data_IF_604129820877
#
_entry.id   IF_604129820877
#
_cell.length_a   1.000
_cell.length_b   1.000
_cell.length_c   1.000
_cell.angle_alpha   90.00
_cell.angle_beta   90.00
_cell.angle_gamma   90.00
#
_symmetry.space_group_name_H-M   'P 1'
#
loop_
_entity.id
_entity.type
_entity.pdbx_description
1 polymer ?
#
# COMPACT_ATOMS: atom_id res chain seq x y z
N UNK A 1 2.93 16.58 -16.84
CA UNK A 1 2.18 16.17 -15.53
C UNK A 1 3.03 15.84 -14.41
N UNK A 2 2.90 16.53 -12.68
CA UNK A 2 3.65 15.33 -11.54
C UNK A 2 3.40 14.02 -11.59
N UNK A 3 4.52 13.41 -11.31
CA UNK A 3 4.25 11.75 -11.42
C UNK A 3 4.02 11.38 -9.90
N UNK A 4 4.30 12.40 -9.07
CA UNK A 4 3.72 12.45 -7.31
C UNK A 4 2.83 13.48 -6.94
N UNK A 5 1.99 13.21 -6.52
CA UNK A 5 1.27 14.70 -6.06
C UNK A 5 1.37 14.38 -4.52
N UNK A 6 1.45 15.26 -3.71
CA UNK A 6 1.04 15.73 -2.34
C UNK A 6 -0.60 15.45 -2.16
N UNK A 7 -1.40 14.70 -1.28
CA UNK A 7 -2.65 15.36 -1.76
C UNK A 7 -2.98 16.18 -0.22
N UNK A 8 -2.07 15.70 0.58
CA UNK A 8 -2.53 15.88 2.23
C UNK A 8 -1.61 15.94 3.12
N UNK A 9 -1.33 17.02 3.59
CA UNK A 9 -0.25 16.77 5.18
C UNK A 9 -0.70 17.00 6.63
N UNK A 10 0.21 16.33 7.37
CA UNK A 10 -0.34 16.58 9.01
C UNK A 10 -2.02 15.95 9.51
N UNK A 11 -2.06 14.83 8.56
CA UNK A 11 -3.25 13.62 8.96
C UNK A 11 -2.81 13.20 10.55
N UNK A 12 -3.59 13.21 11.29
CA UNK A 12 -3.70 12.59 12.62
C UNK A 12 -3.83 10.83 12.61
N UNK A 13 -2.26 10.57 12.51
CA UNK A 13 -2.60 8.65 11.80
C UNK A 13 -2.36 8.23 13.67
N UNK A 14 -2.13 8.71 14.61
CA UNK A 14 -2.20 7.99 15.86
C UNK A 14 -2.97 7.00 16.39
N UNK A 15 -4.39 6.77 16.19
CA UNK A 15 -5.40 6.07 16.01
C UNK A 15 -5.17 4.84 15.27
N UNK A 16 -4.46 4.87 14.00
CA UNK A 16 -4.15 3.97 12.92
C UNK A 16 -2.59 3.09 13.63
N UNK A 17 -2.03 3.86 13.92
CA UNK A 17 -1.05 3.51 14.31
C UNK A 17 -0.94 2.61 15.55
N UNK A 18 -1.62 2.90 16.88
CA UNK A 18 -2.37 1.90 17.85
C UNK A 18 -3.04 0.95 17.60
N UNK A 19 -3.67 1.22 16.25
CA UNK A 19 -4.51 -0.35 15.96
C UNK A 19 -3.34 -1.66 15.76
N UNK A 20 -2.51 -0.88 14.52
CA UNK A 20 -0.95 -2.07 14.21
C UNK A 20 -0.40 -2.53 15.61
N UNK A 21 -0.30 -1.44 16.66
CA UNK A 21 0.32 -2.11 17.84
C UNK A 21 -0.53 -3.19 18.26
N UNK A 22 -2.18 -2.80 18.85
CA UNK A 22 -2.79 -4.03 19.24
C UNK A 22 -3.03 -5.25 18.34
N UNK A 23 -2.84 -5.23 17.39
CA UNK A 23 -2.84 -6.35 15.99
C UNK A 23 -1.75 -6.55 15.57
N UNK A 24 -0.65 -6.44 15.97
CA UNK A 24 0.66 -7.07 15.40
C UNK A 24 1.08 -8.20 14.85
N UNK A 25 0.39 -9.34 15.02
CA UNK A 25 -0.25 -10.52 14.27
C UNK A 25 -0.38 -11.02 13.28
N UNK A 26 -0.71 -9.37 12.61
CA UNK A 26 -1.99 -9.41 11.29
C UNK A 26 -1.02 -9.22 10.41
N UNK A 27 0.53 -8.78 10.88
CA UNK A 27 1.66 -8.69 9.99
C UNK A 27 2.22 -10.41 9.16
N UNK A 28 2.13 -10.20 7.86
CA UNK A 28 2.94 -11.22 7.46
C UNK A 28 1.30 -12.06 6.80
N UNK A 29 0.34 -11.76 7.22
CA UNK A 29 -0.89 -12.27 6.75
C UNK A 29 -1.24 -12.83 5.28
N UNK A 30 -0.28 -12.82 4.40
CA UNK A 30 -0.38 -12.86 3.34
C UNK A 30 0.15 -14.85 2.94
N UNK A 31 1.10 -14.74 4.10
CA UNK A 31 1.46 -15.90 3.95
C UNK A 31 0.91 -17.42 4.19
N UNK A 32 -0.31 -16.72 4.71
CA UNK A 32 -1.40 -18.14 4.99
C UNK A 32 -2.58 -17.96 4.28
N UNK A 33 -2.56 -17.23 3.06
CA UNK A 33 -3.63 -16.95 2.02
C UNK A 33 -3.83 -18.39 1.10
N UNK A 34 -4.66 -18.54 0.69
CA UNK A 34 -4.56 -19.40 -0.04
C UNK A 34 -4.07 -18.87 -1.46
N UNK A 35 -3.49 -19.83 -2.28
CA UNK A 35 -2.03 -18.79 -3.43
C UNK A 35 -1.41 -18.04 -2.91
N UNK A 36 -1.03 -17.70 -1.53
CA UNK A 36 0.29 -17.03 -1.14
C UNK A 36 1.59 -17.59 -1.85
N UNK A 37 1.50 -19.09 -2.45
CA UNK A 37 2.62 -20.09 -2.64
C UNK A 37 3.10 -19.48 -4.20
N UNK A 38 1.98 -19.13 -4.85
CA UNK A 38 2.34 -17.92 -5.98
C UNK A 38 3.17 -16.18 -6.08
N UNK A 39 3.18 -16.16 -4.69
CA UNK A 39 3.89 -14.57 -4.94
C UNK A 39 4.87 -14.90 -4.94
N UNK A 40 5.53 -14.36 -5.94
CA UNK A 40 6.97 -14.42 -6.25
C UNK A 40 7.95 -14.47 -4.90
N UNK A 41 8.64 -15.42 -4.68
CA UNK A 41 9.84 -15.22 -3.56
C UNK A 41 10.53 -13.93 -3.30
N UNK A 42 11.08 -13.02 -4.45
CA UNK A 42 11.71 -11.70 -4.35
C UNK A 42 10.54 -10.58 -4.25
N UNK A 43 9.52 -10.84 -4.64
CA UNK A 43 8.22 -9.59 -3.69
C UNK A 43 8.48 -9.74 -2.31
N UNK A 44 8.97 -10.56 -1.45
CA UNK A 44 8.96 -11.16 0.27
C UNK A 44 10.42 -10.40 0.39
N UNK A 45 11.29 -9.97 -0.55
CA UNK A 45 12.82 -9.62 -0.18
C UNK A 45 12.33 -8.06 -0.18
N UNK A 46 11.40 -7.60 -0.73
CA UNK A 46 11.12 -6.05 -1.07
C UNK A 46 10.85 -5.47 -0.43
N UNK A 47 9.80 -6.40 0.89
CA UNK A 47 9.19 -5.51 2.21
C UNK A 47 9.43 -6.50 3.15
N UNK A 48 10.02 -6.00 4.25
CA UNK A 48 9.82 -6.54 5.48
C UNK A 48 8.72 -6.71 6.37
N UNK A 49 7.77 -5.98 5.99
CA UNK A 49 6.41 -7.00 6.41
C UNK A 49 5.32 -6.42 5.62
N UNK A 50 4.24 -7.30 5.25
CA UNK A 50 2.98 -6.86 4.89
C UNK A 50 1.71 -7.10 5.55
N UNK A 51 1.10 -6.26 5.94
CA UNK A 51 -0.53 -6.50 6.42
C UNK A 51 -1.21 -6.17 5.45
N UNK A 52 -2.32 -7.06 4.94
CA UNK A 52 -2.73 -7.15 3.73
C UNK A 52 -4.73 -6.85 4.46
N UNK A 53 -5.30 -5.59 3.68
CA UNK A 53 -6.63 -5.65 4.42
C UNK A 53 -7.69 -6.00 3.50
N UNK A 54 -7.14 -5.89 2.05
CA UNK A 54 -8.09 -6.47 0.87
C UNK A 54 -6.83 -6.89 -0.11
N UNK A 55 -6.97 -8.10 -0.44
CA UNK A 55 -6.10 -8.53 -1.65
C UNK A 55 -6.64 -8.84 -3.03
N UNK A 56 -6.03 -9.30 -3.86
CA UNK A 56 -6.84 -10.21 -4.93
C UNK A 56 -6.66 -11.39 -5.35
N UNK A 57 -7.66 -11.64 -5.80
CA UNK A 57 -7.93 -12.80 -6.31
C UNK A 57 -7.88 -13.74 -6.62
N UNK A 58 -7.43 -15.23 -7.84
CA UNK A 58 -8.01 -15.73 -9.02
C UNK A 58 -9.13 -16.21 -8.82
N UNK A 59 -9.61 -16.18 -10.46
CA UNK A 59 -10.89 -17.00 -10.48
C UNK A 59 -10.54 -18.58 -11.11
N UNK A 60 -9.41 -18.68 -11.96
CA UNK A 60 -9.40 -19.59 -12.70
C UNK A 60 -7.70 -20.07 -12.25
N UNK A 61 -7.46 -21.05 -12.47
CA UNK A 61 -6.08 -21.58 -12.11
C UNK A 61 -4.83 -21.11 -12.90
N UNK A 62 -5.19 -20.62 -14.25
CA UNK A 62 -4.24 -19.80 -15.03
C UNK A 62 -4.14 -18.59 -15.44
N UNK A 63 -5.17 -17.50 -13.85
CA UNK A 63 -5.44 -16.43 -13.74
C UNK A 63 -4.32 -15.99 -13.23
N UNK A 64 -3.28 -14.54 -12.91
CA UNK A 64 -2.46 -13.95 -12.28
C UNK A 64 -3.32 -12.95 -11.77
N UNK A 65 -2.86 -13.00 -10.24
CA UNK A 65 -3.41 -12.18 -9.39
C UNK A 65 -3.42 -10.63 -9.94
N UNK A 66 -2.33 -10.02 -10.54
CA UNK A 66 -2.59 -8.89 -10.73
C UNK A 66 -3.08 -8.47 -11.93
N UNK A 67 -3.58 -9.69 -12.55
CA UNK A 67 -4.83 -9.28 -13.86
C UNK A 67 -6.16 -9.10 -13.35
N UNK A 68 -6.39 -9.65 -12.34
CA UNK A 68 -7.96 -9.60 -11.37
C UNK A 68 -8.55 -8.48 -11.05
N UNK A 69 -9.52 -8.49 -11.23
CA UNK A 69 -10.55 -7.19 -10.48
C UNK A 69 -11.25 -7.80 -9.24
N UNK A 70 -10.80 -9.16 -8.75
CA UNK A 70 -11.59 -9.87 -7.93
C UNK A 70 -10.97 -9.08 -6.60
N UNK A 71 -11.59 -8.69 -5.78
CA UNK A 71 -11.06 -8.57 -4.13
C UNK A 71 -11.46 -8.76 -3.31
N UNK A 72 -10.88 -9.51 -2.21
CA UNK A 72 -10.99 -10.58 -1.47
C UNK A 72 -10.96 -9.82 0.44
N UNK A 73 -11.64 -9.50 1.36
CA UNK A 73 -11.75 -8.89 2.61
C UNK A 73 -10.49 -9.70 3.29
N UNK A 74 -9.29 -9.73 3.91
CA UNK A 74 -8.81 -10.71 4.76
C UNK A 74 -9.61 -10.36 6.47
N UNK A 75 -9.53 -11.17 7.24
CA UNK A 75 -10.10 -10.82 8.78
C UNK A 75 -9.37 -9.80 9.25
N UNK A 76 -8.36 -8.95 9.14
CA UNK A 76 -7.68 -8.09 9.23
C UNK A 76 -8.20 -6.81 8.68
N UNK A 77 -9.04 -6.70 7.99
CA UNK A 77 -10.25 -5.75 7.73
C UNK A 77 -11.19 -5.39 8.77
N UNK A 78 -11.45 -6.29 9.54
CA UNK A 78 -12.73 -6.11 10.20
C UNK A 78 -12.01 -5.37 11.73
N UNK A 79 -10.60 -5.84 11.74
CA UNK A 79 -9.76 -5.26 13.10
C UNK A 79 -9.04 -4.10 12.88
N UNK A 80 -8.76 -3.45 11.85
CA UNK A 80 -8.44 -2.12 11.69
C UNK A 80 -9.12 -1.05 11.05
N UNK A 81 -10.10 -0.99 12.13
CA UNK A 81 -11.06 -0.33 11.54
C UNK A 81 -11.00 1.43 11.44
N UNK A 82 -9.85 1.50 12.21
CA UNK A 82 -9.58 2.92 11.78
C UNK A 82 -9.08 3.48 10.84
N UNK A 83 -8.34 2.92 10.03
CA UNK A 83 -8.18 3.09 8.33
C UNK A 83 -8.97 2.83 7.55
N UNK A 84 -10.16 1.71 7.68
CA UNK A 84 -11.19 1.39 6.87
C UNK A 84 -12.27 2.92 7.05
N UNK A 85 -12.35 3.03 8.51
CA UNK A 85 -12.75 4.86 8.50
C UNK A 85 -12.55 5.96 7.78
N UNK A 86 -10.82 5.81 7.65
CA UNK A 86 -10.51 6.63 6.90
C UNK A 86 -10.75 6.64 5.20
N UNK A 87 -10.43 5.45 5.40
CA UNK A 87 -10.74 5.29 3.65
C UNK A 87 -12.44 5.63 3.10
N UNK A 88 -13.24 5.42 4.45
CA UNK A 88 -14.67 5.37 3.62
C UNK A 88 -15.16 6.73 3.63
N UNK A 89 -14.54 7.39 4.77
CA UNK A 89 -14.55 9.25 4.82
C UNK A 89 -14.20 10.03 3.59
N UNK A 90 -13.31 9.69 3.37
CA UNK A 90 -12.02 10.47 2.18
C UNK A 90 -12.29 9.69 0.75
N UNK A 91 -12.45 8.30 0.76
CA UNK A 91 -12.73 7.99 -1.13
C UNK A 91 -13.82 7.05 -0.69
N UNK A 92 -14.71 7.16 -2.09
CA UNK A 92 -15.89 6.83 -2.41
C UNK A 92 -15.79 5.08 -2.75
N UNK A 93 -14.65 4.84 -3.13
CA UNK A 93 -14.45 3.18 -3.44
C UNK A 93 -13.04 3.19 -3.06
N UNK A 94 -12.61 1.95 -2.76
CA UNK A 94 -11.10 1.46 -2.59
C UNK A 94 -11.69 -0.16 -2.99
N UNK A 95 -10.10 -0.71 -3.65
CA UNK A 95 -9.93 -2.10 -4.27
C UNK A 95 -9.32 -2.33 -2.77
N UNK A 96 -7.61 -2.95 -3.73
CA UNK A 96 -6.77 -3.66 -2.68
C UNK A 96 -6.57 -2.53 -1.75
N UNK A 97 -5.63 -2.86 -0.45
CA UNK A 97 -5.29 -2.13 0.31
C UNK A 97 -4.40 -2.81 1.77
N UNK A 98 -3.32 -2.13 1.94
CA UNK A 98 -2.77 -3.45 3.02
C UNK A 98 -1.54 -2.04 3.61
N UNK A 99 -0.55 -2.26 4.61
CA UNK A 99 0.19 -2.00 5.22
C UNK A 99 1.47 -2.47 4.18
N UNK A 100 2.58 -1.54 4.43
CA UNK A 100 4.28 -2.03 3.67
C UNK A 100 4.86 -1.79 5.15
N UNK A 101 5.82 -2.36 5.77
CA UNK A 101 6.44 -1.68 6.49
C UNK A 101 8.31 -2.60 5.53
N UNK A 102 9.04 -1.36 6.31
CA UNK A 102 10.37 -0.67 5.90
C UNK A 102 11.15 -0.85 6.87
N UNK A 103 12.55 -1.24 7.01
CA UNK A 103 13.48 -1.11 7.90
C UNK A 103 14.26 0.27 7.65
N UNK A 104 14.96 0.28 9.02
CA UNK A 104 15.99 1.86 8.86
C UNK A 104 17.09 1.31 7.59
N UNK A 105 17.10 2.11 6.90
CA UNK A 105 18.32 1.96 5.83
C UNK A 105 17.76 1.24 4.77
N UNK A 106 17.11 0.59 4.68
CA UNK A 106 16.35 -0.61 3.53
C UNK A 106 15.81 0.03 2.55
N UNK A 107 15.81 -0.26 1.61
CA UNK A 107 15.30 0.17 0.19
C UNK A 107 14.54 -0.72 -0.40
N UNK A 108 12.99 -0.40 -1.03
CA UNK A 108 12.64 -0.62 -1.88
C UNK A 108 13.19 -0.29 -3.47
N UNK A 109 13.72 -1.38 -4.17
CA UNK A 109 13.75 -1.23 -5.70
C UNK A 109 13.49 -0.60 -6.59
N UNK A 110 13.31 0.25 -7.41
CA UNK A 110 12.55 0.50 -8.57
C UNK A 110 12.35 -0.52 -9.47
N UNK A 111 10.64 -0.51 -9.18
CA UNK A 111 9.81 -1.04 -10.08
C UNK A 111 8.54 -0.45 -10.67
N UNK A 112 7.64 -1.08 -11.33
CA UNK A 112 6.39 -0.90 -12.42
C UNK A 112 5.37 -1.52 -11.37
N UNK A 113 4.03 -1.30 -11.50
CA UNK A 113 2.71 -1.75 -10.96
C UNK A 113 2.75 -2.74 -12.26
N UNK A 114 2.85 -4.54 -12.08
CA UNK A 114 2.23 -4.52 -13.89
C UNK A 114 1.10 -5.30 -13.29
N UNK A 115 0.44 -5.44 -14.52
CA UNK A 115 -0.98 -6.05 -14.43
C UNK A 115 -1.85 -5.08 -14.87
N UNK A 116 -2.97 -6.06 -15.58
CA UNK A 116 -4.41 -4.88 -16.09
C UNK A 116 -4.80 -4.78 -15.35
N UNK A 117 -4.83 -4.94 -13.67
CA UNK A 117 -5.30 -4.38 -12.52
C UNK A 117 -5.15 -3.04 -12.18
N UNK A 118 -3.92 -2.73 -12.47
CA UNK A 118 -2.98 -1.65 -12.26
C UNK A 118 -3.27 -0.30 -12.88
N UNK A 119 -3.63 -1.03 -14.36
CA UNK A 119 -3.90 0.01 -15.33
C UNK A 119 -5.50 1.67 -15.16
N UNK A 120 -6.33 0.35 -14.57
CA UNK A 120 -8.00 1.41 -14.10
C UNK A 120 -7.38 1.44 -12.71
N UNK A 121 -6.16 1.69 -11.96
CA UNK A 121 -6.09 2.31 -11.16
C UNK A 121 -5.62 3.11 -10.50
N UNK A 122 -6.07 4.17 -9.31
CA UNK A 122 -5.42 5.15 -8.74
C UNK A 122 -4.74 5.04 -7.84
N UNK A 123 -3.14 5.04 -7.52
CA UNK A 123 -2.60 4.38 -6.29
C UNK A 123 -1.98 5.73 -4.76
N UNK A 124 -2.39 4.84 -4.14
CA UNK A 124 -2.24 6.42 -2.63
C UNK A 124 -1.37 5.36 -2.02
N UNK A 125 -0.45 6.61 -1.24
CA UNK A 125 -0.04 5.86 0.41
C UNK A 125 -0.22 7.34 1.03
N UNK A 126 -0.58 6.47 2.52
CA UNK A 126 -1.08 7.32 3.88
C UNK A 126 0.41 6.87 4.20
N UNK A 127 1.21 8.12 4.52
CA UNK A 127 2.18 7.27 5.53
C UNK A 127 1.77 7.47 6.91
N UNK A 128 2.35 6.11 7.93
CA UNK A 128 1.45 5.93 8.80
C UNK A 128 2.77 6.13 10.10
N UNK A 129 4.14 5.94 10.12
CA UNK A 129 5.11 6.15 10.33
C UNK A 129 6.34 6.24 10.04
N UNK A 130 7.73 6.76 10.16
CA UNK A 130 9.02 6.83 10.06
C UNK A 130 8.96 7.76 8.60
N UNK A 131 10.17 8.11 8.66
CA UNK A 131 10.65 9.25 7.26
C UNK A 131 11.15 8.39 6.16
N UNK A 132 10.78 9.13 4.73
CA UNK A 132 11.13 7.77 3.80
C UNK A 132 11.20 9.29 2.50
N UNK A 133 12.10 8.09 1.78
CA UNK A 133 12.78 8.94 0.44
C UNK A 133 11.53 8.12 -0.75
N UNK A 134 10.99 9.08 -1.52
CA UNK A 134 9.62 7.99 -2.94
C UNK A 134 9.96 9.03 -3.76
N UNK A 135 10.50 8.39 -4.95
CA UNK A 135 10.67 8.33 -6.07
C UNK A 135 9.40 7.71 -6.88
N UNK A 136 9.22 8.41 -8.04
CA UNK A 136 8.61 8.07 -9.03
C UNK A 136 8.58 9.06 -10.52
N UNK A 137 8.77 8.38 -11.81
CA UNK A 137 9.45 8.92 -12.94
C UNK A 137 10.78 9.54 -12.31
N UNK A 138 10.71 10.95 -12.80
CA UNK A 138 11.94 11.59 -12.39
C UNK A 138 10.85 12.63 -11.46
N UNK A 139 9.77 12.72 -10.49
CA UNK A 139 9.54 13.27 -9.41
C UNK A 139 10.48 12.17 -8.48
N UNK A 140 10.84 13.15 -6.96
CA UNK A 140 11.40 12.80 -5.74
C UNK A 140 11.10 13.61 -4.77
N UNK A 141 10.63 13.31 -3.76
CA UNK A 141 9.96 13.87 -2.60
C UNK A 141 10.06 12.71 -1.13
N UNK A 142 10.71 14.15 0.02
CA UNK A 142 11.00 13.13 1.17
C UNK A 142 9.44 13.41 2.09
N UNK A 143 8.89 12.05 2.59
CA UNK A 143 7.46 12.10 2.95
C UNK A 143 7.88 11.56 4.86
N UNK A 144 7.00 12.59 5.32
CA UNK A 144 6.76 12.58 6.81
C UNK A 144 5.62 11.63 7.20
N UNK A 145 5.01 11.43 8.48
CA UNK A 145 4.17 10.93 9.03
C UNK A 145 2.78 11.44 8.95
N UNK A 146 1.41 11.06 8.61
CA UNK A 146 0.55 11.68 7.89
C UNK A 146 0.53 12.65 6.85
N UNK A 147 1.35 11.89 6.19
CA UNK A 147 1.33 12.25 4.45
C UNK A 147 0.83 11.30 3.23
N UNK A 148 -0.64 12.20 3.10
CA UNK A 148 -1.47 11.45 1.93
C UNK A 148 -0.61 11.61 0.59
N UNK A 149 -0.50 10.59 -0.20
CA UNK A 149 0.08 11.36 -1.35
C UNK A 149 -0.42 10.28 -2.78
N UNK A 150 -0.63 10.90 -4.09
CA UNK A 150 -1.09 9.58 -5.46
C UNK A 150 0.52 9.79 -6.10
N UNK A 151 0.98 9.03 -6.43
CA UNK A 151 1.90 8.45 -7.49
C UNK A 151 1.13 8.00 -8.91
N UNK A 152 1.76 7.70 -10.18
CA UNK A 152 1.59 7.07 -11.10
C UNK A 152 2.60 5.55 -11.05
N UNK A 153 1.49 4.92 -10.52
CA UNK A 153 2.43 3.56 -10.36
C UNK A 153 2.72 2.71 -11.59
N UNK A 154 2.54 3.04 -13.08
CA UNK A 154 2.55 2.58 -14.36
C UNK A 154 4.21 3.18 -15.09
N UNK A 155 4.74 4.31 -13.85
CA UNK A 155 6.15 4.72 -14.26
C UNK A 155 6.78 3.95 -12.93
N UNK A 156 8.10 4.15 -13.09
CA UNK A 156 9.57 3.39 -11.97
C UNK A 156 9.12 4.16 -10.94
N UNK A 157 8.94 3.27 -9.65
CA UNK A 157 8.84 4.19 -8.36
C UNK A 157 9.55 3.26 -7.54
N UNK A 158 10.02 3.54 -6.35
CA UNK A 158 10.82 2.71 -5.07
C UNK A 158 10.77 3.83 -4.20
N UNK A 159 10.53 3.37 -2.97
CA UNK A 159 11.70 3.84 -1.77
C UNK A 159 12.56 3.73 -1.22
N UNK A 160 13.41 4.46 -0.14
CA UNK A 160 13.93 4.22 1.02
C UNK A 160 14.26 5.03 1.65
N UNK A 161 14.16 4.15 3.57
CA UNK A 161 13.50 4.97 4.86
C UNK A 161 14.94 5.38 5.10
N UNK A 162 15.00 6.54 4.78
CA UNK A 162 15.73 7.68 5.60
C UNK A 162 15.44 8.43 6.72
N UNK A 163 14.86 7.63 7.60
CA UNK A 163 14.50 7.78 8.89
C UNK A 163 15.21 7.34 9.69
N UNK A 164 15.15 6.96 11.00
CA UNK A 164 15.53 6.46 12.05
C UNK A 164 14.78 5.49 13.14
N UNK A 165 13.46 5.32 12.51
CA UNK A 165 12.84 4.02 12.81
C UNK A 165 11.85 3.47 11.77
N UNK A 166 11.28 2.12 12.02
CA UNK A 166 10.70 1.48 11.35
C UNK A 166 9.45 2.33 10.21
N UNK A 167 9.61 2.40 9.00
CA UNK A 167 8.81 3.12 8.21
C UNK A 167 7.84 1.68 7.69
N UNK A 168 6.36 2.70 7.97
CA UNK A 168 5.08 2.04 7.66
C UNK A 168 3.84 2.85 6.64
N UNK A 169 3.76 2.10 5.99
CA UNK A 169 3.19 2.66 4.84
C UNK A 169 1.79 1.66 4.64
N UNK A 170 0.38 2.70 4.49
CA UNK A 170 -1.12 2.09 4.09
C UNK A 170 -0.50 2.67 2.90
N UNK A 171 -0.65 1.54 1.80
CA UNK A 171 -1.07 1.54 0.44
C UNK A 171 -2.48 1.16 -0.08
N UNK A 172 -2.79 1.96 -1.15
CA UNK A 172 -4.55 1.33 -1.44
C UNK A 172 -4.31 1.78 -2.71
N UNK A 173 -5.81 1.12 -3.62
CA UNK A 173 -5.96 1.66 -4.99
C UNK A 173 -7.86 1.90 -5.43
N UNK A 174 -7.51 2.68 -6.00
CA UNK A 174 -9.02 3.86 -6.34
C UNK A 174 -9.28 3.58 -7.76
N UNK A 175 -10.81 3.08 -7.83
CA UNK A 175 -10.66 2.99 -8.87
C UNK A 175 -10.57 4.53 -10.05
N UNK A 176 -10.52 4.43 -11.21
CA UNK A 176 -9.88 5.71 -12.28
C UNK A 176 -11.42 6.48 -12.25
N UNK A 177 -12.51 5.59 -12.85
CA UNK A 177 -13.87 6.73 -12.81
C UNK A 177 -14.69 7.32 -11.38
N UNK A 178 -14.35 7.44 -10.20
CA UNK A 178 -14.42 7.69 -8.99
C UNK A 178 -13.45 9.07 -8.93
N UNK A 179 -14.58 9.82 -8.31
CA UNK A 179 -13.86 11.08 -8.10
C UNK A 179 -13.36 10.97 -6.92
N UNK A 180 -12.18 11.05 -6.86
CA UNK A 180 -10.71 10.83 -5.82
C UNK A 180 -10.69 12.27 -5.39
N UNK A 181 -10.12 12.65 -4.50
CA UNK A 181 -9.88 14.09 -3.57
C UNK A 181 -8.65 15.01 -4.47
#
# INVERSE_FOLDING_TARGET
MADIRIIRTGLNVTKIKSQLEKYKEDWGNQKTMKGAEQIDPEFHKIYAGVLQLVMGAISKPDEMVYNTEICLKTPAYDRHTEIVKFMKRHFHAHSRCGFLSLPVGEIVGTHIDQGTYYQTKDRYHLSIQGRYKYHCGDDEVIVEPGTLLWFDNKKPHGAENVGDELRITFVFDVPHNKRNP
#
